data_IF_858854589111
#
_entry.id   IF_858854589111
#
_cell.length_a   1.000
_cell.length_b   1.000
_cell.length_c   1.000
_cell.angle_alpha   90.00
_cell.angle_beta   90.00
_cell.angle_gamma   90.00
#
_symmetry.space_group_name_H-M   'P 1'
#
loop_
_entity.id
_entity.type
_entity.pdbx_description
1 polymer ?
#
# COMPACT_ATOMS: atom_id res chain seq x y z
N UNK A 1 5.45 -7.58 -13.25
CA UNK A 1 4.58 -6.64 -12.50
C UNK A 1 4.50 -5.44 -12.24
N UNK A 2 3.87 -4.77 -12.08
CA UNK A 2 4.07 -2.75 -12.33
C UNK A 2 4.62 -2.56 -10.42
N UNK A 3 5.00 -1.37 -10.19
CA UNK A 3 5.58 -0.33 -9.01
C UNK A 3 4.36 -0.32 -8.03
N UNK A 4 3.22 0.02 -8.94
CA UNK A 4 2.27 -0.01 -7.83
C UNK A 4 1.28 -0.95 -7.18
N UNK A 5 1.65 -2.12 -8.32
CA UNK A 5 1.18 -3.69 -8.11
C UNK A 5 1.98 -4.34 -7.23
N UNK A 6 3.41 -3.65 -6.45
CA UNK A 6 4.42 -4.42 -5.59
C UNK A 6 3.64 -3.99 -4.42
N UNK A 7 3.59 -2.31 -4.52
CA UNK A 7 3.44 -1.76 -3.11
C UNK A 7 1.99 -2.13 -2.59
N UNK A 8 1.40 -1.85 -3.39
CA UNK A 8 -0.08 -2.79 -2.92
C UNK A 8 -0.08 -3.92 -2.04
N UNK A 9 0.57 -4.66 -2.96
CA UNK A 9 0.64 -6.23 -1.98
C UNK A 9 1.14 -6.42 -0.74
N UNK A 10 2.16 -5.13 -0.64
CA UNK A 10 2.82 -5.10 0.96
C UNK A 10 2.02 -4.20 1.55
N UNK A 11 0.80 -3.75 0.95
CA UNK A 11 -0.30 -3.20 1.92
C UNK A 11 -1.38 -3.89 2.15
N UNK A 12 -1.73 -4.99 1.23
CA UNK A 12 -3.32 -6.06 0.98
C UNK A 12 -3.58 -6.49 2.36
N UNK A 13 -2.73 -6.52 3.01
CA UNK A 13 -3.25 -7.14 4.76
C UNK A 13 -4.64 -5.78 5.33
N UNK A 14 -4.49 -4.66 4.72
CA UNK A 14 -4.88 -3.51 5.64
C UNK A 14 -4.55 -3.26 6.89
N UNK A 15 -3.42 -3.32 7.13
CA UNK A 15 -2.46 -3.23 8.37
C UNK A 15 -1.81 -2.18 8.43
N UNK A 16 -1.27 -1.17 9.63
CA UNK A 16 -0.29 -0.06 9.75
C UNK A 16 0.95 -0.60 9.08
N UNK A 17 1.48 -0.52 8.35
CA UNK A 17 2.86 -0.26 8.36
C UNK A 17 4.12 1.10 8.05
N UNK A 18 5.19 0.55 8.84
CA UNK A 18 5.76 2.04 8.49
C UNK A 18 6.60 1.93 7.58
N UNK A 19 7.40 3.06 7.42
CA UNK A 19 7.99 2.95 5.69
C UNK A 19 9.31 1.78 6.00
N UNK A 20 9.90 2.24 6.95
CA UNK A 20 10.76 1.08 7.46
C UNK A 20 10.50 -0.88 7.03
N UNK A 21 9.48 -0.58 7.51
CA UNK A 21 8.71 -2.33 6.78
C UNK A 21 8.55 -2.29 5.83
N UNK A 22 8.35 -0.98 4.96
CA UNK A 22 7.90 -1.38 3.52
C UNK A 22 9.61 -1.52 2.59
N UNK A 23 10.28 -0.71 2.98
CA UNK A 23 11.60 -0.87 2.60
C UNK A 23 12.30 -2.23 2.72
N UNK A 24 12.04 -2.56 3.89
CA UNK A 24 12.75 -4.21 4.48
C UNK A 24 11.79 -5.32 4.17
N UNK A 25 10.57 -4.92 3.43
CA UNK A 25 10.20 -6.11 2.56
C UNK A 25 10.22 -6.03 0.96
N UNK A 26 10.42 -5.10 0.78
CA UNK A 26 10.43 -4.99 -0.85
C UNK A 26 12.09 -4.55 -1.40
N UNK A 27 12.08 -4.88 -2.70
CA UNK A 27 13.38 -4.52 -3.58
C UNK A 27 13.71 -3.21 -4.16
N UNK A 28 12.30 -2.24 -3.33
CA UNK A 28 12.51 -1.00 -4.22
C UNK A 28 13.16 -0.33 -3.73
N UNK A 29 13.32 0.76 -4.39
CA UNK A 29 14.07 2.32 -4.11
C UNK A 29 13.23 2.76 -3.14
N UNK A 30 13.87 4.04 -2.13
CA UNK A 30 12.87 4.90 -1.43
C UNK A 30 11.81 5.23 -1.92
N UNK A 31 12.96 6.41 -2.80
CA UNK A 31 12.16 6.93 -3.64
C UNK A 31 10.83 6.94 -4.60
N UNK A 32 10.84 5.31 -5.04
CA UNK A 32 9.64 4.47 -5.79
C UNK A 32 8.80 4.20 -4.39
N UNK A 33 8.50 4.23 -3.64
CA UNK A 33 8.24 3.29 -2.42
C UNK A 33 6.91 5.05 -2.40
N UNK A 34 8.17 6.11 -1.65
CA UNK A 34 7.60 7.04 -1.90
C UNK A 34 6.62 7.96 -2.57
N UNK A 35 6.95 7.85 -4.20
CA UNK A 35 6.33 8.16 -5.19
C UNK A 35 5.20 7.51 -4.91
N UNK A 36 4.78 6.64 -4.85
CA UNK A 36 3.58 5.48 -4.89
C UNK A 36 2.68 5.72 -3.55
N UNK A 37 3.02 5.71 -2.55
CA UNK A 37 2.22 6.06 -1.37
C UNK A 37 2.18 7.50 -1.59
N UNK A 38 2.43 8.33 -2.01
CA UNK A 38 2.44 9.70 -2.52
C UNK A 38 1.05 9.85 -3.36
N UNK A 39 1.46 9.36 -4.51
CA UNK A 39 0.17 8.91 -5.27
C UNK A 39 -0.99 8.11 -4.82
N UNK A 40 -1.00 7.13 -4.25
CA UNK A 40 -2.32 6.28 -3.60
C UNK A 40 -3.09 7.40 -2.26
N UNK A 41 -2.02 8.33 -1.40
CA UNK A 41 -2.86 9.29 -0.98
C UNK A 41 -3.07 10.92 -1.10
N UNK A 42 -2.65 11.11 -2.24
CA UNK A 42 -3.28 11.73 -3.48
C UNK A 42 -4.56 11.56 -4.25
N UNK A 43 -4.95 10.40 -4.07
CA UNK A 43 -6.14 9.54 -4.44
C UNK A 43 -6.74 8.98 -3.70
N UNK A 44 -6.87 9.29 -2.59
CA UNK A 44 -7.68 8.84 -1.28
C UNK A 44 -7.60 7.21 -1.34
N UNK A 45 -6.40 6.68 -1.70
CA UNK A 45 -6.55 5.25 -1.15
C UNK A 45 -5.61 4.57 0.24
N UNK A 46 -4.52 5.72 0.23
CA UNK A 46 -4.15 5.54 1.60
C UNK A 46 -4.49 6.70 2.84
N UNK A 47 -4.77 5.98 3.66
CA UNK A 47 -4.42 6.61 5.23
C UNK A 47 -2.92 6.54 5.69
N UNK A 48 -2.54 7.60 6.02
CA UNK A 48 -1.18 8.11 6.91
C UNK A 48 -1.72 8.64 8.34
N UNK A 49 -1.23 7.54 8.94
CA UNK A 49 -0.90 7.94 10.64
C UNK A 49 0.09 9.70 10.89
N UNK A 50 -0.39 10.52 10.71
CA UNK A 50 0.50 11.38 11.61
C UNK A 50 1.24 11.47 12.62
N UNK A 51 1.07 10.40 14.00
CA UNK A 51 1.66 10.65 15.05
C UNK A 51 2.91 9.66 15.01
N UNK A 52 2.72 8.38 14.12
CA UNK A 52 3.91 7.36 13.96
C UNK A 52 4.32 7.32 12.57
N UNK A 53 4.00 8.05 11.74
CA UNK A 53 4.31 7.58 10.12
C UNK A 53 3.61 6.73 9.91
N UNK A 54 3.04 6.19 9.97
CA UNK A 54 2.35 4.64 9.63
C UNK A 54 1.76 4.85 8.00
N UNK A 55 1.36 3.57 7.75
CA UNK A 55 0.44 3.96 6.28
C UNK A 55 -0.50 2.48 6.58
N UNK A 56 -1.50 2.45 5.88
CA UNK A 56 -2.86 1.89 5.58
C UNK A 56 -3.27 1.74 4.00
N UNK A 57 -4.11 1.07 3.52
CA UNK A 57 -5.00 1.37 2.64
C UNK A 57 -6.26 1.33 3.10
N UNK A 58 -6.80 2.40 2.27
CA UNK A 58 -8.23 2.68 3.39
C UNK A 58 -8.82 1.20 2.57
N UNK A 59 -9.50 1.08 3.93
CA UNK A 59 -10.50 -0.34 4.06
C UNK A 59 -11.33 -1.14 2.69
N UNK A 60 -12.25 0.20 2.20
CA UNK A 60 -12.69 -0.23 0.88
C UNK A 60 -11.89 -0.47 0.13
N UNK A 61 -10.51 -0.21 -0.17
CA UNK A 61 -9.59 -0.57 -1.16
C UNK A 61 -9.05 -2.36 -0.73
N UNK A 62 -8.94 -2.56 0.20
CA UNK A 62 -8.52 -3.72 1.13
C UNK A 62 -9.81 -4.71 0.30
N UNK A 63 -10.91 -4.17 0.69
CA UNK A 63 -12.17 -5.35 0.63
C UNK A 63 -12.37 -5.14 -1.19
N UNK A 64 -11.93 -4.25 -1.78
CA UNK A 64 -11.97 -4.65 -3.66
C UNK A 64 -10.86 -5.59 -4.18
N UNK A 65 -9.48 -5.26 -3.66
CA UNK A 65 -8.35 -5.96 -3.68
C UNK A 65 -9.55 -7.32 -3.43
N UNK A 66 -9.55 -7.81 -2.22
CA UNK A 66 -9.89 -9.27 -2.16
C UNK A 66 -11.22 -10.04 -2.98
N UNK A 67 -12.01 -8.78 -3.46
CA UNK A 67 -12.94 -9.25 -4.18
C UNK A 67 -12.51 -9.95 -5.45
N UNK A 68 -11.55 -8.87 -5.81
CA UNK A 68 -10.82 -9.17 -7.69
C UNK A 68 -10.17 -10.66 -7.46
N UNK A 69 -9.67 -11.31 -6.39
CA UNK A 69 -9.42 -12.36 -6.20
C UNK A 69 -10.32 -13.57 -6.03
N UNK A 70 -11.38 -13.06 -5.83
CA UNK A 70 -12.77 -14.20 -5.75
C UNK A 70 -12.92 -14.52 -7.15
N UNK A 71 -12.82 -13.96 -7.75
CA UNK A 71 -13.68 -13.46 -9.32
C UNK A 71 -13.02 -14.11 -10.53
N UNK A 72 -11.62 -14.63 -10.02
CA UNK A 72 -11.06 -16.23 -10.86
C UNK A 72 -10.66 -16.80 -10.98
N UNK A 73 -12.30 -17.64 -11.48
CA UNK A 73 -13.08 -18.53 -11.47
C UNK A 73 -13.33 -19.13 -13.01
#
# INVERSE_FOLDING_TARGET
MSLISQVLVLLENGELHSFENLKSNSCLAESQIETVLEFLANYGFLQRNFYDGTFRLVPKLVELLRLSEETEC
#
